data_IF_931484496579
#
_entry.id   IF_931484496579
#
_cell.length_a   1.000
_cell.length_b   1.000
_cell.length_c   1.000
_cell.angle_alpha   90.00
_cell.angle_beta   90.00
_cell.angle_gamma   90.00
#
_symmetry.space_group_name_H-M   'P 1'
#
loop_
_entity.id
_entity.type
_entity.pdbx_description
1 polymer ?
#
# COMPACT_ATOMS: atom_id res chain seq x y z
N UNK A 1 7.65 -18.14 18.88
CA UNK A 1 8.58 -18.44 17.60
C UNK A 1 7.36 -19.17 16.51
N UNK A 2 6.16 -19.21 16.29
CA UNK A 2 5.40 -19.74 15.63
C UNK A 2 4.40 -19.52 15.17
N UNK A 3 4.30 -17.66 14.58
CA UNK A 3 3.66 -16.94 13.55
C UNK A 3 4.03 -16.60 12.99
N UNK A 4 4.93 -16.53 12.70
CA UNK A 4 5.57 -16.05 11.17
C UNK A 4 5.49 -16.94 10.39
N UNK A 5 4.98 -18.06 9.86
CA UNK A 5 4.33 -19.23 9.15
C UNK A 5 3.09 -18.48 8.71
N UNK A 6 2.40 -18.16 9.18
CA UNK A 6 0.61 -17.59 8.80
C UNK A 6 0.64 -16.47 8.05
N UNK A 7 1.96 -16.06 8.07
CA UNK A 7 1.85 -14.14 7.15
C UNK A 7 2.22 -14.79 5.43
N UNK A 8 3.23 -15.48 5.41
CA UNK A 8 3.76 -16.61 4.10
C UNK A 8 2.55 -16.96 3.59
N UNK A 9 1.59 -17.82 4.57
CA UNK A 9 0.75 -18.49 3.60
C UNK A 9 -0.70 -17.46 2.92
N UNK A 10 -0.54 -16.33 3.49
CA UNK A 10 -1.59 -15.29 3.53
C UNK A 10 -1.55 -14.46 2.04
N UNK A 11 -0.06 -14.46 1.52
CA UNK A 11 0.31 -13.88 0.21
C UNK A 11 0.18 -15.53 -0.90
N UNK A 12 0.37 -16.99 -0.28
CA UNK A 12 -0.15 -17.73 -1.54
C UNK A 12 -1.03 -18.28 -1.70
N UNK A 13 -2.54 -17.84 -0.54
CA UNK A 13 -3.69 -18.43 -0.63
C UNK A 13 -4.61 -17.36 -1.64
N UNK A 14 -4.22 -16.29 -2.86
CA UNK A 14 -4.63 -15.68 -3.61
C UNK A 14 -4.26 -15.95 -5.31
N UNK A 15 -4.59 -17.71 -5.34
CA UNK A 15 -3.91 -18.09 -6.08
C UNK A 15 -4.97 -18.55 -7.28
N UNK A 16 -6.15 -17.95 -7.27
CA UNK A 16 -7.63 -18.62 -8.32
C UNK A 16 -8.09 -16.98 -8.70
N UNK A 17 -7.71 -15.74 -8.23
CA UNK A 17 -8.18 -14.73 -9.23
C UNK A 17 -7.37 -14.51 -9.63
N UNK A 18 -7.88 -14.57 -11.47
CA UNK A 18 -6.97 -13.89 -12.63
C UNK A 18 -6.93 -11.99 -12.06
N UNK A 19 -6.27 -11.74 -11.22
CA UNK A 19 -6.02 -10.32 -10.87
C UNK A 19 -5.76 -9.63 -12.36
N UNK A 20 -6.69 -8.29 -12.75
CA UNK A 20 -6.83 -7.60 -14.36
C UNK A 20 -5.45 -6.95 -13.93
N UNK A 21 -4.31 -7.02 -14.85
CA UNK A 21 -3.56 -5.76 -15.14
C UNK A 21 -3.71 -4.44 -14.80
N UNK A 22 -5.05 -3.93 -14.89
CA UNK A 22 -5.67 -2.41 -14.49
C UNK A 22 -6.77 -2.41 -13.58
N UNK A 23 -6.60 -3.83 -12.48
CA UNK A 23 -7.11 -3.05 -11.32
C UNK A 23 -6.34 -2.90 -10.19
N UNK A 24 -6.39 -1.97 -9.04
CA UNK A 24 -6.27 -1.24 -7.90
C UNK A 24 -6.53 -1.92 -7.05
N UNK A 25 -5.41 -3.13 -5.58
CA UNK A 25 -6.39 -3.04 -4.62
C UNK A 25 -6.04 -2.19 -3.71
N UNK A 26 -6.65 -1.76 -2.44
CA UNK A 26 -6.46 -1.50 -1.40
C UNK A 26 -7.25 -2.16 -0.13
N UNK A 27 -6.51 -1.65 1.41
CA UNK A 27 -7.38 -2.23 2.07
C UNK A 27 -8.24 -1.49 2.46
N UNK A 28 -9.79 -2.25 2.92
CA UNK A 28 -10.70 -1.53 3.38
C UNK A 28 -11.26 -1.66 4.66
N UNK A 29 -10.77 -0.59 5.49
CA UNK A 29 -11.10 -0.58 7.03
C UNK A 29 -12.57 0.22 7.45
N UNK A 30 -13.00 0.07 8.36
CA UNK A 30 -14.02 0.57 8.99
C UNK A 30 -13.35 1.46 10.60
N UNK A 31 -13.87 2.48 10.79
CA UNK A 31 -13.40 3.09 12.05
C UNK A 31 -14.50 3.61 12.44
N UNK A 32 -14.70 2.96 14.18
CA UNK A 32 -15.78 3.03 14.84
C UNK A 32 -15.55 3.77 15.82
N UNK A 33 -16.66 4.34 16.46
CA UNK A 33 -16.84 5.84 17.12
C UNK A 33 -16.09 6.12 18.00
N UNK A 34 -15.69 4.79 19.32
CA UNK A 34 -15.19 4.72 20.13
C UNK A 34 -13.31 4.45 20.65
N UNK A 35 -12.91 4.92 19.69
CA UNK A 35 -11.02 4.90 19.22
C UNK A 35 -10.34 3.78 19.21
N UNK A 36 -11.42 3.17 19.31
CA UNK A 36 -10.90 1.71 18.64
C UNK A 36 -10.96 1.68 16.94
N UNK A 37 -9.38 1.58 16.77
CA UNK A 37 -9.62 0.29 15.39
C UNK A 37 -9.90 -0.82 15.22
N UNK A 38 -11.34 -0.87 15.22
CA UNK A 38 -12.04 -2.21 14.42
C UNK A 38 -11.56 -2.69 13.24
N UNK A 39 -10.48 -3.55 12.79
CA UNK A 39 -10.27 -4.13 11.39
C UNK A 39 -10.91 -4.65 11.87
N UNK A 40 -11.84 -5.29 11.38
CA UNK A 40 -13.19 -6.42 11.51
C UNK A 40 -13.18 -7.51 10.71
N UNK A 41 -11.84 -7.97 10.50
CA UNK A 41 -11.46 -8.87 9.39
C UNK A 41 -12.09 -9.98 9.30
N UNK A 42 -13.09 -10.33 10.66
CA UNK A 42 -13.53 -11.77 10.56
C UNK A 42 -14.98 -11.54 10.07
N UNK A 43 -15.43 -10.34 10.46
CA UNK A 43 -16.90 -10.28 9.57
C UNK A 43 -16.70 -10.09 8.05
N UNK A 44 -15.51 -9.76 7.46
CA UNK A 44 -14.92 -9.79 6.15
C UNK A 44 -14.65 -10.95 6.03
N UNK A 45 -14.24 -11.89 6.72
CA UNK A 45 -13.47 -13.23 6.07
C UNK A 45 -14.98 -14.49 6.52
N UNK A 46 -15.91 -14.08 6.98
CA UNK A 46 -17.63 -14.77 7.62
C UNK A 46 -18.36 -14.39 6.31
N UNK A 47 -18.42 -13.45 5.53
CA UNK A 47 -19.46 -12.97 4.77
C UNK A 47 -19.39 -12.79 3.24
N UNK A 48 -18.13 -13.77 2.81
CA UNK A 48 -17.17 -14.42 1.63
C UNK A 48 -16.89 -12.36 1.32
N UNK A 49 -17.14 -11.80 1.85
CA UNK A 49 -16.85 -10.24 1.60
C UNK A 49 -15.30 -10.07 1.37
N UNK A 50 -14.23 -9.45 0.33
CA UNK A 50 -13.21 -9.40 0.01
C UNK A 50 -12.76 -7.84 0.78
N UNK A 51 -11.59 -8.42 1.22
CA UNK A 51 -11.49 -7.52 1.93
C UNK A 51 -10.83 -6.45 1.58
N UNK A 52 -10.11 -6.66 0.02
CA UNK A 52 -9.93 -5.77 -0.97
C UNK A 52 -11.11 -5.11 -1.82
N UNK A 53 -10.97 -4.06 -1.66
CA UNK A 53 -11.94 -2.45 -2.01
C UNK A 53 -11.12 -2.70 -3.64
N UNK A 54 -11.87 -2.60 -4.78
CA UNK A 54 -11.09 -2.56 -6.35
C UNK A 54 -11.20 -1.13 -7.08
N UNK A 55 -10.13 -0.56 -7.31
CA UNK A 55 -10.16 0.73 -8.65
C UNK A 55 -10.02 0.01 -9.41
N UNK A 56 -10.52 0.28 -11.13
CA UNK A 56 -10.09 0.28 -12.36
C UNK A 56 -9.52 1.72 -12.62
N UNK A 57 -8.28 1.83 -12.70
CA UNK A 57 -7.48 2.55 -13.37
C UNK A 57 -7.80 3.80 -14.61
N UNK A 58 -8.62 2.85 -14.96
CA UNK A 58 -9.46 4.18 -15.99
C UNK A 58 -10.90 5.21 -15.62
N UNK A 59 -10.67 4.97 -14.28
CA UNK A 59 -11.84 5.50 -13.43
C UNK A 59 -10.90 6.37 -12.50
N UNK A 60 -9.61 6.34 -12.20
CA UNK A 60 -8.90 7.26 -11.68
C UNK A 60 -8.49 8.94 -12.71
N UNK A 61 -8.96 10.26 -12.40
CA UNK A 61 -8.53 10.98 -13.48
C UNK A 61 -7.28 11.47 -13.58
N UNK A 62 -6.26 11.66 -15.12
CA UNK A 62 -5.31 11.95 -15.47
C UNK A 62 -4.59 13.20 -14.16
N UNK A 63 -3.58 13.16 -13.95
CA UNK A 63 -3.02 14.37 -13.13
C UNK A 63 -2.50 15.55 -13.77
N UNK A 64 -2.84 15.38 -15.26
CA UNK A 64 -2.09 16.58 -16.02
C UNK A 64 -3.27 16.33 -17.53
N UNK A 65 -2.33 17.05 -18.48
CA UNK A 65 -3.04 16.69 -19.99
C UNK A 65 -2.02 16.12 -20.93
N UNK A 66 -1.24 15.43 -20.34
CA UNK A 66 -0.40 14.49 -20.86
C UNK A 66 -0.82 12.96 -20.86
N UNK A 67 -0.32 11.98 -21.70
CA UNK A 67 -0.96 10.35 -21.84
C UNK A 67 0.43 9.53 -21.66
N UNK A 68 -0.13 8.46 -21.54
CA UNK A 68 0.91 7.19 -21.71
C UNK A 68 1.88 7.39 -22.84
N UNK A 69 0.94 7.64 -23.97
CA UNK A 69 1.75 7.89 -25.09
C UNK A 69 2.64 8.97 -25.71
N UNK A 70 2.71 9.87 -24.78
CA UNK A 70 3.54 11.39 -24.90
C UNK A 70 5.24 10.59 -24.87
N UNK A 71 5.87 11.05 -25.63
CA UNK A 71 7.33 10.90 -25.48
C UNK A 71 8.21 10.97 -24.25
N UNK A 72 7.74 12.40 -23.37
CA UNK A 72 8.38 11.98 -22.29
C UNK A 72 7.33 12.96 -21.11
N UNK A 73 7.70 12.17 -19.93
CA UNK A 73 6.41 12.57 -18.80
C UNK A 73 6.98 12.47 -17.21
N UNK A 74 6.64 13.36 -16.97
CA UNK A 74 7.15 13.45 -15.28
C UNK A 74 6.20 14.15 -14.12
N UNK A 75 5.65 13.73 -13.27
CA UNK A 75 5.06 14.21 -12.72
C UNK A 75 5.76 14.65 -11.48
N UNK A 76 6.77 15.59 -11.84
CA UNK A 76 7.40 16.18 -10.94
C UNK A 76 8.28 16.90 -11.60
N UNK A 77 8.43 18.06 -12.27
CA UNK A 77 9.22 19.25 -12.92
C UNK A 77 10.57 18.75 -12.29
N UNK A 78 12.32 18.31 -12.85
CA UNK A 78 13.18 18.03 -12.24
C UNK A 78 13.72 19.61 -12.31
N UNK A 79 13.59 20.37 -12.56
CA UNK A 79 14.08 22.20 -11.66
C UNK A 79 13.44 22.10 -10.07
N UNK A 80 12.11 21.70 -9.88
CA UNK A 80 11.57 21.82 -8.88
C UNK A 80 11.88 20.41 -7.50
N UNK A 81 12.66 19.06 -7.94
CA UNK A 81 12.87 18.34 -7.65
C UNK A 81 14.17 18.33 -6.55
N UNK A 82 14.79 19.03 -7.07
CA UNK A 82 15.85 19.76 -6.04
C UNK A 82 15.66 20.44 -4.81
N UNK A 83 14.40 21.23 -4.61
CA UNK A 83 14.19 22.09 -3.77
C UNK A 83 13.29 21.51 -2.97
N UNK A 84 12.17 20.79 -3.47
CA UNK A 84 11.52 19.79 -2.52
C UNK A 84 11.74 19.19 -1.02
N UNK A 85 11.25 19.44 -0.18
CA UNK A 85 11.57 19.58 1.00
C UNK A 85 11.63 17.69 0.79
N UNK A 86 11.29 16.72 0.56
CA UNK A 86 11.47 15.39 0.13
C UNK A 86 12.79 14.99 -0.03
N UNK A 87 13.49 15.85 -0.87
CA UNK A 87 14.60 16.17 -1.29
C UNK A 87 16.05 16.76 -0.98
N UNK A 88 15.56 17.57 0.05
CA UNK A 88 16.63 17.43 1.52
C UNK A 88 16.74 16.66 2.47
N UNK A 89 18.51 16.68 3.09
CA UNK A 89 18.36 16.29 3.65
C UNK A 89 17.77 16.21 5.32
N UNK A 90 17.59 15.84 6.26
CA UNK A 90 16.83 15.95 7.68
C UNK A 90 17.24 16.50 8.59
N UNK A 91 18.99 16.33 8.31
CA UNK A 91 19.83 17.21 9.79
C UNK A 91 19.37 16.73 10.77
N UNK A 92 19.21 15.41 11.16
CA UNK A 92 18.65 14.80 12.51
C UNK A 92 19.15 13.38 12.86
N UNK A 93 19.29 13.28 13.70
CA UNK A 93 20.14 11.90 14.01
C UNK A 93 18.68 10.50 14.07
N UNK A 94 17.94 10.08 12.98
CA UNK A 94 16.77 9.51 13.05
C UNK A 94 17.27 7.87 13.80
N UNK A 95 18.07 7.55 13.75
CA UNK A 95 18.68 5.95 14.06
C UNK A 95 18.37 6.39 16.18
N UNK A 96 18.03 7.34 16.52
CA UNK A 96 17.63 7.36 18.06
C UNK A 96 16.53 7.02 18.57
N UNK A 97 14.94 6.46 17.21
CA UNK A 97 14.30 6.54 17.31
C UNK A 97 13.62 5.30 16.10
N UNK A 98 13.76 3.85 16.38
CA UNK A 98 14.01 2.97 15.43
C UNK A 98 12.47 3.24 14.50
N UNK A 99 11.31 3.43 14.61
CA UNK A 99 10.53 3.72 14.42
C UNK A 99 10.35 4.95 13.17
N UNK A 100 10.84 5.92 13.59
CA UNK A 100 11.12 7.36 12.54
C UNK A 100 12.15 7.05 11.64
N UNK A 101 13.07 6.64 11.79
CA UNK A 101 14.27 5.62 11.01
C UNK A 101 13.90 4.88 9.73
N UNK A 102 12.95 3.61 10.57
CA UNK A 102 12.08 3.11 9.50
C UNK A 102 10.77 3.64 8.63
N UNK A 103 10.59 4.72 9.19
CA UNK A 103 9.30 5.84 8.51
C UNK A 103 10.52 6.41 7.41
N UNK A 104 11.17 7.03 7.90
CA UNK A 104 12.12 8.17 6.71
C UNK A 104 12.76 7.34 5.58
N UNK A 105 13.17 6.13 5.91
CA UNK A 105 14.11 5.40 4.76
C UNK A 105 13.10 4.79 4.13
N UNK A 106 11.56 4.19 4.23
CA UNK A 106 10.87 3.79 3.66
C UNK A 106 10.83 4.29 2.97
N UNK A 107 10.34 3.45 1.62
CA UNK A 107 9.65 3.91 -0.35
C UNK A 107 8.36 4.97 0.38
N UNK A 108 7.16 4.46 1.24
CA UNK A 108 6.25 4.89 1.73
C UNK A 108 6.44 6.34 1.88
N UNK A 109 7.38 6.34 2.58
CA UNK A 109 7.71 8.08 2.94
C UNK A 109 7.72 8.82 2.15
N UNK A 110 8.47 8.51 0.98
CA UNK A 110 8.52 9.14 0.13
C UNK A 110 7.61 9.21 -0.85
N UNK A 111 7.17 8.34 -1.51
CA UNK A 111 6.27 8.25 -1.82
C UNK A 111 5.06 8.99 -1.96
N UNK A 112 4.62 9.12 -0.24
CA UNK A 112 3.79 10.26 0.26
C UNK A 112 3.89 11.34 -0.37
N UNK A 113 5.25 11.85 0.52
CA UNK A 113 5.45 13.18 0.34
C UNK A 113 5.50 13.52 -1.59
N UNK A 114 6.22 12.72 -2.44
CA UNK A 114 6.30 13.36 -3.69
C UNK A 114 4.94 13.16 -4.21
N UNK A 115 3.39 12.07 -3.68
CA UNK A 115 2.26 12.13 -4.32
C UNK A 115 1.87 12.96 -3.98
N UNK A 116 2.03 13.51 -2.80
CA UNK A 116 1.27 15.30 -2.03
C UNK A 116 1.94 16.57 -3.27
N UNK A 117 3.41 16.49 -3.51
CA UNK A 117 3.64 17.29 -4.79
C UNK A 117 2.97 17.29 -6.09
N UNK A 118 2.54 15.74 -6.76
CA UNK A 118 2.35 15.71 -7.66
C UNK A 118 0.87 16.02 -8.01
N UNK A 119 -0.42 15.64 -6.90
CA UNK A 119 -1.57 15.84 -7.00
C UNK A 119 -1.69 17.31 -6.40
N UNK A 120 -1.21 17.97 -5.63
CA UNK A 120 -1.67 19.32 -5.12
C UNK A 120 -0.80 20.27 -5.18
N UNK A 121 0.35 20.23 -5.55
CA UNK A 121 1.40 20.57 -5.29
C UNK A 121 2.35 21.30 -4.14
N UNK A 122 1.73 20.38 -2.72
CA UNK A 122 2.04 21.02 -1.57
C UNK A 122 3.60 19.85 -1.51
N UNK A 123 4.48 20.75 -1.47
CA UNK A 123 5.84 20.63 -0.94
C UNK A 123 6.22 20.42 0.71
N UNK A 124 5.55 19.04 1.21
CA UNK A 124 6.12 18.71 2.56
C UNK A 124 6.75 17.46 2.67
N UNK A 125 7.54 17.18 3.77
CA UNK A 125 8.48 15.91 4.30
C UNK A 125 7.37 15.60 5.58
N UNK A 126 6.54 14.32 5.42
CA UNK A 126 5.85 13.81 5.98
C UNK A 126 6.37 13.68 7.61
N UNK A 127 5.40 13.89 8.77
CA UNK A 127 5.92 13.84 10.02
C UNK A 127 6.07 12.11 10.09
N UNK A 128 6.35 11.51 10.43
CA UNK A 128 6.60 9.84 11.10
C UNK A 128 6.12 9.90 12.71
N UNK A 129 6.41 11.37 13.31
CA UNK A 129 6.03 11.50 14.66
C UNK A 129 4.83 11.44 14.91
N UNK A 130 4.26 12.22 13.73
CA UNK A 130 2.63 12.85 14.09
C UNK A 130 1.97 11.54 13.85
N UNK A 131 2.18 10.46 12.87
CA UNK A 131 1.85 8.97 12.17
C UNK A 131 2.20 8.27 13.54
N UNK A 132 3.07 8.11 14.36
CA UNK A 132 3.40 7.42 15.36
C UNK A 132 2.31 7.98 16.45
N UNK A 133 1.89 8.73 16.71
CA UNK A 133 1.50 9.58 17.73
C UNK A 133 -0.57 9.47 17.63
N UNK A 134 -0.78 9.68 16.71
CA UNK A 134 -1.77 10.15 15.99
C UNK A 134 -2.69 7.97 15.90
N UNK A 135 -1.96 7.31 16.29
CA UNK A 135 -2.36 6.02 16.15
C UNK A 135 -3.51 5.67 17.38
N UNK A 136 -4.86 5.13 16.86
CA UNK A 136 -5.42 4.25 17.47
C UNK A 136 -4.69 3.37 18.78
N UNK A 137 -4.84 3.49 20.11
CA UNK A 137 -4.04 2.28 21.13
C UNK A 137 -4.36 1.32 20.90
N UNK A 138 -5.87 1.10 20.23
CA UNK A 138 -6.33 -0.20 20.51
C UNK A 138 -6.71 -0.89 19.34
N UNK A 139 -6.40 -2.22 18.72
CA UNK A 139 -6.76 -2.86 17.27
C UNK A 139 -7.67 -4.20 17.84
N UNK A 140 -9.16 -4.44 17.35
CA UNK A 140 -9.98 -5.41 17.55
C UNK A 140 -9.76 -6.37 15.79
N UNK A 141 -9.28 -7.40 16.21
CA UNK A 141 -9.56 -8.29 15.39
C UNK A 141 -10.37 -9.19 15.00
N UNK A 142 -11.14 -9.00 14.51
CA UNK A 142 -12.37 -9.89 14.42
C UNK A 142 -13.69 -9.88 15.44
N UNK A 143 -14.56 -10.85 15.15
CA UNK A 143 -16.18 -10.91 15.83
C UNK A 143 -15.47 -11.46 17.71
N UNK A 144 -14.85 -12.10 17.80
CA UNK A 144 -14.47 -12.36 19.59
C UNK A 144 -13.73 -10.60 19.28
N UNK A 145 -14.25 -10.42 20.79
CA UNK A 145 -13.38 -9.48 21.21
C UNK A 145 -11.92 -9.21 21.92
N UNK A 146 -11.32 -9.57 20.56
CA UNK A 146 -9.38 -10.08 20.65
C UNK A 146 -8.82 -8.69 21.18
N UNK A 147 -8.78 -7.93 21.45
CA UNK A 147 -8.15 -6.64 22.18
C UNK A 147 -6.83 -6.73 21.85
N UNK A 148 -6.35 -6.83 21.12
CA UNK A 148 -4.46 -6.91 20.98
C UNK A 148 -4.37 -5.46 21.43
N UNK A 149 -3.70 -5.33 22.57
CA UNK A 149 -2.40 -3.98 22.80
C UNK A 149 -1.43 -4.21 22.13
N UNK A 150 -1.60 -3.59 21.21
CA UNK A 150 -0.19 -3.20 20.45
C UNK A 150 0.63 -2.77 21.36
N UNK A 151 1.65 -3.51 22.44
CA UNK A 151 2.67 -3.58 22.92
C UNK A 151 3.44 -2.06 22.35
N UNK A 152 3.19 -2.12 21.08
CA UNK A 152 4.41 -0.98 20.16
C UNK A 152 3.42 0.47 20.26
N UNK A 153 4.66 0.63 21.13
CA UNK A 153 4.21 2.25 21.81
C UNK A 153 5.41 2.95 20.86
N UNK A 154 5.20 4.53 20.64
CA UNK A 154 6.40 6.01 20.45
C UNK A 154 7.42 4.77 19.58
N UNK A 155 8.79 4.94 19.72
CA UNK A 155 9.63 4.74 19.14
C UNK A 155 10.05 3.10 17.99
N UNK A 156 9.43 2.18 18.64
CA UNK A 156 8.75 0.72 18.74
C UNK A 156 7.76 0.63 17.57
N UNK A 157 7.26 1.14 17.09
CA UNK A 157 6.53 1.34 16.37
C UNK A 157 6.98 0.57 15.03
N UNK A 158 5.87 -0.04 13.84
CA UNK A 158 6.26 -0.61 12.73
C UNK A 158 5.78 0.67 11.55
N UNK A 159 6.27 0.04 10.59
CA UNK A 159 5.99 1.21 9.60
C UNK A 159 4.07 0.87 8.90
N UNK A 160 3.96 -0.74 9.02
CA UNK A 160 2.54 -0.74 8.55
C UNK A 160 1.33 0.01 9.36
N UNK A 161 1.94 -0.14 10.51
CA UNK A 161 1.18 1.13 12.01
C UNK A 161 0.90 2.93 11.26
N UNK A 162 2.18 3.17 11.06
CA UNK A 162 2.47 4.37 10.38
C UNK A 162 1.58 4.56 9.22
N UNK A 163 1.63 3.87 8.27
CA UNK A 163 1.31 4.20 6.97
C UNK A 163 -0.60 3.89 6.88
N UNK A 164 -0.97 2.77 8.28
CA UNK A 164 -2.30 2.82 8.50
C UNK A 164 -2.64 4.35 9.09
N UNK A 165 -1.91 5.08 10.09
CA UNK A 165 -2.33 6.33 10.56
C UNK A 165 -2.28 7.23 9.40
N UNK A 166 -1.30 7.77 8.62
CA UNK A 166 -1.33 8.02 7.72
C UNK A 166 -2.73 8.27 6.31
N UNK A 167 -3.34 6.84 6.55
CA UNK A 167 -4.38 7.01 5.95
C UNK A 167 -5.85 7.29 6.96
N UNK A 168 -5.90 6.84 8.15
CA UNK A 168 -6.36 7.38 9.23
C UNK A 168 -6.36 9.15 9.49
N UNK A 169 -5.44 9.64 9.33
CA UNK A 169 -5.23 11.22 9.95
C UNK A 169 -4.83 12.16 8.98
N UNK A 170 -4.41 11.41 7.77
CA UNK A 170 -3.89 12.42 6.45
C UNK A 170 -2.61 12.53 7.20
N UNK A 171 -1.52 13.13 6.23
CA UNK A 171 -0.01 13.49 6.14
C UNK A 171 0.13 15.39 6.93
N UNK A 172 1.00 15.07 8.25
CA UNK A 172 1.52 16.24 8.54
C UNK A 172 2.54 16.69 8.11
N UNK A 173 2.78 18.16 7.82
CA UNK A 173 3.81 18.38 7.71
C UNK A 173 5.24 17.81 8.50
N UNK A 174 6.19 17.78 8.59
CA UNK A 174 7.56 17.82 9.88
C UNK A 174 7.48 18.92 10.25
N UNK A 175 7.46 19.99 9.48
CA UNK A 175 7.85 21.70 10.33
C UNK A 175 6.95 21.81 10.95
N UNK A 176 5.73 21.41 11.08
CA UNK A 176 3.90 21.37 12.41
C UNK A 176 4.79 20.00 13.54
N UNK A 177 5.07 18.90 12.99
CA UNK A 177 5.50 18.05 14.02
C UNK A 177 6.74 17.78 13.69
N UNK A 178 7.76 17.49 14.49
CA UNK A 178 9.02 17.33 14.40
C UNK A 178 9.65 16.23 14.50
N UNK A 179 9.99 15.39 13.29
CA UNK A 179 10.65 14.32 13.41
C UNK A 179 11.51 13.50 14.00
N UNK A 180 12.21 14.99 14.98
CA UNK A 180 12.88 14.86 15.93
C UNK A 180 12.62 14.64 17.80
N UNK A 181 11.46 15.05 17.68
CA UNK A 181 10.02 14.70 19.12
C UNK A 181 10.62 13.33 19.61
N UNK A 182 11.28 13.53 21.17
CA UNK A 182 11.43 11.99 21.89
C UNK A 182 10.15 11.74 22.57
N UNK A 183 10.28 10.45 22.24
CA UNK A 183 8.93 9.43 22.75
C UNK A 183 9.26 8.32 23.20
N UNK A 184 8.60 7.47 23.90
CA UNK A 184 8.67 6.10 24.62
C UNK A 184 9.94 5.43 23.24
N UNK A 185 10.62 4.84 23.97
CA UNK A 185 11.25 4.20 23.88
C UNK A 185 13.17 4.55 22.39
N UNK A 186 13.17 5.68 23.03
CA UNK A 186 14.19 6.71 22.14
C UNK A 186 15.67 6.68 23.27
N UNK A 187 16.65 6.12 21.97
CA UNK A 187 17.92 5.26 22.33
C UNK A 187 18.58 5.93 23.94
N UNK A 188 18.76 7.17 24.11
CA UNK A 188 19.45 7.87 24.67
C UNK A 188 18.73 8.92 26.28
N UNK A 189 16.96 8.34 25.85
CA UNK A 189 16.39 9.00 26.94
C UNK A 189 15.13 7.75 26.82
N UNK A 190 15.09 7.23 28.51
CA UNK A 190 14.97 6.12 28.85
C UNK A 190 13.24 6.56 29.83
N UNK A 191 13.30 8.17 29.76
CA UNK A 191 12.36 8.90 30.47
C UNK A 191 11.08 9.22 29.46
N UNK A 192 11.32 9.60 28.20
CA UNK A 192 10.70 9.65 27.15
C UNK A 192 9.42 9.16 27.21
N UNK A 193 7.92 10.00 27.18
CA UNK A 193 6.97 8.85 26.71
C UNK A 193 6.51 9.29 25.75
N UNK A 194 5.33 8.35 24.86
CA UNK A 194 4.32 8.85 23.90
C UNK A 194 3.79 10.03 24.69
N UNK A 195 3.42 10.76 24.11
CA UNK A 195 2.51 12.15 23.91
C UNK A 195 1.48 11.36 23.56
N UNK A 196 0.06 12.31 23.74
CA UNK A 196 -1.33 12.22 23.49
C UNK A 196 -1.09 12.97 21.92
N UNK A 197 -1.97 12.38 20.98
CA UNK A 197 -2.62 12.71 19.72
C UNK A 197 -2.47 14.21 19.84
N UNK A 198 -0.91 15.02 19.07
CA UNK A 198 -1.04 16.34 19.14
C UNK A 198 -2.67 17.30 18.43
N UNK A 199 -2.63 18.04 19.09
CA UNK A 199 -3.50 18.92 18.41
C UNK A 199 -3.01 20.12 17.75
N UNK A 200 -2.28 20.59 17.82
CA UNK A 200 -1.42 21.81 17.61
C UNK A 200 0.17 21.69 16.90
N UNK A 201 0.76 22.28 16.37
CA UNK A 201 2.23 22.21 15.50
C UNK A 201 3.30 21.98 17.26
N UNK A 202 4.46 21.69 16.98
CA UNK A 202 5.29 22.15 18.04
C UNK A 202 5.96 23.39 18.38
N UNK A 203 5.21 24.63 18.06
CA UNK A 203 5.01 26.36 18.53
C UNK A 203 4.01 26.35 19.65
N UNK A 204 2.92 25.39 19.84
CA UNK A 204 1.76 25.51 21.05
C UNK A 204 1.05 26.29 20.71
N UNK A 205 0.97 27.29 19.22
CA UNK A 205 -0.01 27.89 18.44
C UNK A 205 -0.45 27.63 17.18
N UNK A 206 -0.29 27.01 16.29
CA UNK A 206 -0.74 26.73 15.21
C UNK A 206 -1.51 25.39 15.07
N UNK A 207 -2.44 25.56 14.62
CA UNK A 207 -3.49 24.28 13.94
C UNK A 207 -3.12 23.51 13.50
N UNK A 208 -3.03 22.53 13.77
CA UNK A 208 -2.43 21.40 12.77
C UNK A 208 -3.47 21.18 11.24
N UNK A 209 -2.40 21.27 10.81
CA UNK A 209 -2.64 21.09 9.20
C UNK A 209 -2.78 19.57 8.33
N UNK A 210 -3.97 19.16 8.34
CA UNK A 210 -3.60 18.08 7.64
C UNK A 210 -4.01 17.60 6.11
N UNK A 211 -3.20 17.38 5.35
CA UNK A 211 -3.31 17.13 4.08
C UNK A 211 -3.68 15.35 3.51
N UNK A 212 -4.53 15.22 2.64
CA UNK A 212 -4.78 13.80 2.12
C UNK A 212 -5.03 13.09 3.30
N UNK A 213 -6.50 13.26 3.87
CA UNK A 213 -7.21 12.33 4.84
C UNK A 213 -8.33 11.67 4.19
N UNK A 214 -8.11 10.82 4.59
CA UNK A 214 -8.73 9.28 3.95
C UNK A 214 -7.82 8.55 2.98
N UNK A 215 -6.62 9.31 2.56
CA UNK A 215 -5.90 8.61 1.14
C UNK A 215 -5.72 7.05 2.03
N UNK A 216 -5.79 6.52 0.60
CA UNK A 216 -5.28 5.12 0.52
C UNK A 216 -4.46 4.12 -0.15
N UNK A 217 -3.12 3.21 0.64
CA UNK A 217 -2.01 2.75 -0.19
C UNK A 217 -3.04 2.02 -1.50
N UNK A 218 -2.64 2.01 -2.91
CA UNK A 218 -3.15 1.09 -3.78
C UNK A 218 -2.05 0.19 -4.34
N UNK A 219 -2.67 -0.92 -4.39
CA UNK A 219 -1.56 -1.81 -5.18
C UNK A 219 -1.76 -2.58 -5.93
N UNK A 220 -1.24 -2.52 -7.10
CA UNK A 220 -1.04 -3.16 -8.41
C UNK A 220 0.10 -4.37 -9.32
N UNK A 221 -0.55 -5.02 -10.19
CA UNK A 221 0.30 -5.73 -11.00
C UNK A 221 0.31 -5.82 -12.44
N UNK A 222 1.58 -5.00 -12.77
CA UNK A 222 1.18 -5.58 -14.23
C UNK A 222 2.90 -6.01 -14.89
N UNK A 223 2.11 -6.66 -16.30
CA UNK A 223 3.54 -7.11 -17.10
C UNK A 223 3.25 -5.61 -18.31
N UNK A 224 3.18 -5.13 -18.55
CA UNK A 224 3.21 -4.09 -19.87
C UNK A 224 4.09 -2.65 -18.94
N UNK A 225 4.63 -2.22 -19.71
CA UNK A 225 5.06 -1.31 -19.44
C UNK A 225 4.41 0.24 -19.82
N UNK A 226 3.72 -0.02 -20.77
CA UNK A 226 2.61 1.15 -21.63
C UNK A 226 1.59 0.91 -20.35
N UNK A 227 0.90 0.41 -19.92
CA UNK A 227 0.32 -0.14 -18.36
C UNK A 227 0.94 1.06 -17.17
N UNK A 228 2.25 0.79 -17.08
CA UNK A 228 2.94 1.41 -15.81
C UNK A 228 3.01 2.85 -16.20
N UNK A 229 3.27 3.21 -17.31
CA UNK A 229 3.00 4.50 -17.99
C UNK A 229 1.94 5.57 -17.50
N UNK A 230 0.53 4.28 -17.83
CA UNK A 230 -0.72 4.63 -17.87
C UNK A 230 -0.81 5.14 -16.20
N UNK A 231 -0.47 4.00 -15.15
CA UNK A 231 -0.49 4.06 -13.82
C UNK A 231 0.05 5.87 -13.69
N UNK A 232 1.23 5.71 -13.71
CA UNK A 232 2.08 7.20 -13.71
C UNK A 232 1.36 8.69 -13.84
N UNK A 233 0.66 8.67 -14.89
CA UNK A 233 -0.25 9.64 -15.49
C UNK A 233 -1.46 9.85 -14.90
N UNK A 234 -1.66 9.39 -14.31
CA UNK A 234 -3.20 9.09 -13.48
C UNK A 234 -2.96 8.87 -11.87
N UNK A 235 -1.76 8.48 -11.16
CA UNK A 235 -1.75 8.61 -9.54
C UNK A 235 -0.01 8.82 -9.38
N UNK A 236 0.43 9.19 -10.52
CA UNK A 236 1.60 10.20 -9.75
C UNK A 236 2.51 9.41 -9.91
N UNK A 237 3.96 9.03 -8.53
CA UNK A 237 4.81 8.55 -8.03
C UNK A 237 4.72 6.78 -7.96
N UNK A 238 5.00 6.13 -8.62
CA UNK A 238 5.00 4.63 -8.04
C UNK A 238 6.26 4.02 -7.00
N UNK A 239 5.95 3.41 -6.23
CA UNK A 239 6.72 2.95 -6.12
C UNK A 239 6.82 1.20 -6.28
N UNK A 240 7.61 0.95 -7.22
CA UNK A 240 7.47 -0.27 -8.13
C UNK A 240 8.97 -1.40 -7.40
N UNK A 241 8.22 -2.83 -7.12
CA UNK A 241 9.42 -3.72 -7.11
C UNK A 241 9.36 -4.22 -8.19
N UNK A 242 10.30 -4.55 -9.44
CA UNK A 242 10.45 -5.50 -11.07
C UNK A 242 10.97 -6.46 -10.19
N UNK A 243 10.49 -7.71 -11.36
CA UNK A 243 10.95 -9.09 -10.74
C UNK A 243 11.83 -9.23 -12.58
N UNK A 244 12.93 -9.33 -12.62
CA UNK A 244 13.87 -9.72 -13.19
C UNK A 244 14.61 -10.88 -13.72
N UNK A 245 13.56 -11.85 -14.85
CA UNK A 245 15.21 -13.41 -14.95
C UNK A 245 16.09 -12.49 -15.77
N UNK A 246 17.47 -12.82 -15.30
CA UNK A 246 18.87 -12.57 -15.78
C UNK A 246 19.34 -13.51 -16.41
N UNK A 247 19.87 -13.38 -17.18
CA UNK A 247 20.63 -14.40 -18.59
C UNK A 247 21.38 -15.36 -17.65
N UNK A 248 21.30 -16.93 -17.69
CA UNK A 248 22.38 -17.71 -16.81
C UNK A 248 22.25 -17.30 -15.36
N UNK A 249 20.91 -16.56 -14.78
CA UNK A 249 20.73 -16.76 -13.61
C UNK A 249 19.02 -17.32 -13.25
N UNK A 250 19.29 -18.95 -12.92
CA UNK A 250 17.89 -19.32 -12.68
C UNK A 250 16.98 -18.59 -11.30
N UNK A 251 17.40 -18.00 -10.72
CA UNK A 251 16.72 -17.27 -9.81
C UNK A 251 16.51 -15.82 -10.32
N UNK A 252 14.93 -15.46 -10.56
CA UNK A 252 15.04 -13.96 -10.77
C UNK A 252 15.05 -13.17 -9.21
N UNK A 253 15.95 -12.31 -9.89
CA UNK A 253 16.24 -11.12 -9.43
C UNK A 253 15.34 -9.57 -8.71
N UNK A 254 15.14 -8.99 -8.06
CA UNK A 254 14.65 -7.94 -7.50
C UNK A 254 15.12 -6.57 -7.54
N UNK A 255 14.41 -5.61 -7.93
CA UNK A 255 15.10 -4.38 -7.97
C UNK A 255 13.70 -3.56 -7.36
N UNK A 256 14.11 -2.23 -6.91
CA UNK A 256 12.46 -1.69 -6.27
C UNK A 256 13.31 0.16 -6.98
N UNK A 257 12.38 0.59 -7.65
CA UNK A 257 12.56 2.17 -7.71
C UNK A 257 11.28 3.06 -7.20
N UNK A 258 11.24 4.02 -6.98
CA UNK A 258 9.89 4.93 -7.44
C UNK A 258 10.12 5.60 -8.55
N UNK A 259 9.18 5.63 -9.37
CA UNK A 259 9.01 6.38 -10.40
C UNK A 259 8.36 7.22 -10.71
N UNK A 260 8.57 8.58 -10.87
CA UNK A 260 8.22 9.36 -11.23
C UNK A 260 7.92 10.21 -13.09
N UNK A 261 8.51 8.96 -13.91
CA UNK A 261 8.33 9.32 -14.94
C UNK A 261 9.24 8.51 -15.82
N UNK A 262 9.15 9.15 -17.28
CA UNK A 262 10.27 8.37 -18.71
C UNK A 262 10.36 9.57 -19.44
N UNK A 263 11.84 9.09 -20.05
CA UNK A 263 12.09 10.03 -21.27
C UNK A 263 12.75 8.90 -22.51
N UNK A 264 12.49 9.41 -23.87
CA UNK A 264 12.93 8.92 -24.62
C UNK A 264 13.75 9.65 -25.38
N UNK A 265 14.80 9.04 -25.74
CA UNK A 265 16.18 9.50 -26.43
C UNK A 265 16.67 8.05 -27.07
N UNK A 266 16.57 8.73 -28.48
CA UNK A 266 17.60 8.10 -29.80
C UNK A 266 16.81 6.48 -29.88
N UNK A 267 15.24 6.64 -29.56
CA UNK A 267 14.41 5.16 -29.29
C UNK A 267 14.90 4.58 -28.09
N UNK A 268 15.80 5.12 -27.15
CA UNK A 268 15.69 4.51 -26.16
C UNK A 268 15.08 5.33 -24.87
N UNK A 269 14.21 4.34 -24.04
CA UNK A 269 13.15 5.18 -23.23
C UNK A 269 13.98 4.54 -21.91
N UNK A 270 13.82 5.30 -21.29
CA UNK A 270 14.16 5.63 -19.49
C UNK A 270 13.25 5.88 -18.30
N UNK A 271 13.33 5.50 -17.17
CA UNK A 271 12.58 5.95 -16.40
C UNK A 271 12.92 6.72 -15.83
N UNK A 272 12.46 7.86 -15.26
CA UNK A 272 12.96 8.41 -14.51
C UNK A 272 12.57 8.15 -12.91
N UNK A 273 13.66 8.07 -12.10
CA UNK A 273 13.33 7.80 -11.04
C UNK A 273 13.99 8.14 -9.91
N UNK A 274 13.71 7.61 -8.08
CA UNK A 274 13.83 8.41 -7.17
C UNK A 274 14.68 7.83 -6.31
N UNK A 275 15.92 7.95 -6.17
CA UNK A 275 16.76 7.14 -5.40
C UNK A 275 17.08 7.32 -3.91
N UNK A 276 16.84 6.65 -2.97
CA UNK A 276 17.85 6.87 -1.55
C UNK A 276 19.86 7.48 -1.88
N UNK A 277 19.64 8.40 -1.13
CA UNK A 277 21.45 8.55 -0.64
C UNK A 277 21.33 8.80 0.81
N UNK A 278 22.22 8.12 1.09
CA UNK A 278 22.68 8.48 2.44
C UNK A 278 24.05 9.14 3.00
N UNK A 279 23.82 10.02 3.84
CA UNK A 279 25.43 10.59 3.90
C UNK A 279 25.50 10.35 5.23
N UNK A 280 27.19 10.78 5.74
CA UNK A 280 27.33 10.46 6.92
C UNK A 280 27.75 11.60 7.68
N UNK A 281 26.98 12.09 8.87
CA UNK A 281 26.92 13.60 9.54
C UNK A 281 27.88 13.41 10.59
N UNK A 282 29.15 14.51 10.42
CA UNK A 282 30.23 14.44 11.64
C UNK A 282 29.11 15.73 12.23
N UNK A 283 28.86 15.96 13.53
CA UNK A 283 28.36 16.86 14.15
C UNK A 283 29.02 16.96 15.95
N UNK A 284 30.18 17.26 16.00
CA UNK A 284 30.90 17.35 17.22
C UNK A 284 31.50 16.00 17.55
N UNK A 285 30.93 15.39 19.00
CA UNK A 285 31.37 14.32 18.81
C UNK A 285 29.95 13.15 18.62
N UNK A 286 28.67 13.50 17.95
CA UNK A 286 27.90 12.67 17.23
C UNK A 286 28.53 12.37 15.80
N UNK A 287 27.97 10.78 15.29
CA UNK A 287 28.18 10.62 13.91
C UNK A 287 26.28 10.11 13.63
N UNK A 288 26.03 10.33 12.54
CA UNK A 288 24.58 9.95 12.23
C UNK A 288 24.96 9.40 10.55
N UNK A 289 23.82 8.98 10.47
CA UNK A 289 23.63 8.74 9.13
C UNK A 289 22.36 9.27 8.79
N UNK A 290 22.55 10.58 7.85
CA UNK A 290 21.23 11.41 7.17
C UNK A 290 20.88 10.66 5.41
N UNK A 291 19.87 11.21 5.40
CA UNK A 291 18.91 10.66 4.35
C UNK A 291 18.72 11.55 3.06
N UNK A 292 18.75 11.40 2.12
CA UNK A 292 17.72 12.34 1.31
C UNK A 292 17.28 11.39 -0.41
N UNK A 293 16.59 12.11 -0.60
CA UNK A 293 16.14 11.34 -2.27
C UNK A 293 16.74 12.27 -3.25
N UNK A 294 17.48 11.39 -4.41
CA UNK A 294 17.74 11.87 -5.41
C UNK A 294 17.37 11.19 -6.89
N UNK A 295 16.81 12.27 -7.77
CA UNK A 295 16.83 11.81 -8.92
C UNK A 295 17.84 11.22 -9.72
N UNK A 296 17.56 9.85 -10.49
CA UNK A 296 18.42 9.15 -11.38
C UNK A 296 17.11 8.62 -12.18
N UNK A 297 17.86 8.00 -13.78
CA UNK A 297 17.66 7.34 -14.52
C UNK A 297 17.97 5.49 -14.94
N UNK A 298 16.39 5.37 -14.81
CA UNK A 298 16.97 3.39 -15.08
C UNK A 298 16.13 3.24 -16.74
N UNK A 299 17.23 2.37 -17.59
CA UNK A 299 16.76 2.05 -18.73
C UNK A 299 15.51 1.05 -18.64
N UNK A 300 14.75 1.51 -19.36
CA UNK A 300 13.47 0.39 -19.17
C UNK A 300 13.69 -1.23 -19.87
N UNK A 301 14.36 -1.08 -20.64
CA UNK A 301 15.08 -2.71 -20.93
C UNK A 301 16.49 -2.48 -20.87
N UNK A 302 16.71 -3.98 -20.14
CA UNK A 302 18.78 -3.45 -19.81
C UNK A 302 18.94 -5.30 -20.52
N UNK A 303 20.24 -5.10 -21.34
CA UNK A 303 20.12 -6.30 -22.65
C UNK A 303 19.94 -7.85 -21.97
N UNK A 304 20.58 -7.86 -20.63
CA UNK A 304 20.72 -9.63 -20.26
C UNK A 304 19.89 -9.20 -19.38
N UNK A 305 18.61 -8.90 -19.15
CA UNK A 305 17.10 -9.16 -17.91
C UNK A 305 15.90 -8.70 -19.01
N UNK A 306 15.12 -9.92 -18.61
CA UNK A 306 13.69 -9.74 -19.11
C UNK A 306 12.85 -9.72 -17.39
N UNK A 307 12.11 -8.58 -17.98
CA UNK A 307 10.98 -8.35 -17.11
C UNK A 307 9.75 -9.20 -17.13
N UNK A 308 9.88 -9.64 -16.32
CA UNK A 308 8.89 -10.98 -15.62
C UNK A 308 7.45 -10.39 -15.19
N UNK A 309 7.42 -9.27 -14.40
CA UNK A 309 6.47 -8.66 -13.80
C UNK A 309 7.29 -7.46 -13.12
N UNK A 310 6.08 -6.14 -12.51
CA UNK A 310 5.94 -5.35 -11.51
C UNK A 310 4.60 -4.82 -10.73
N UNK A 311 5.15 -5.64 -9.44
CA UNK A 311 4.18 -4.92 -8.54
C UNK A 311 4.40 -3.86 -8.08
N UNK A 312 3.74 -3.25 -8.24
CA UNK A 312 3.40 -1.66 -7.64
C UNK A 312 2.47 -1.09 -6.51
N UNK A 313 3.01 0.02 -5.95
CA UNK A 313 2.29 0.65 -4.52
C UNK A 313 2.32 2.21 -5.25
N UNK A 314 1.27 2.54 -4.96
CA UNK A 314 0.56 3.77 -5.11
C UNK A 314 -0.24 5.10 -3.74
N UNK A 315 -0.22 6.26 -4.32
CA UNK A 315 -1.35 6.66 -3.04
C UNK A 315 -2.49 7.10 -4.00
N UNK A 316 -3.62 6.62 -3.43
CA UNK A 316 -4.43 6.70 -3.87
C UNK A 316 -5.44 8.23 -2.93
N UNK A 317 -5.92 9.45 -4.05
CA UNK A 317 -6.53 10.30 -3.29
C UNK A 317 -8.02 9.66 -2.57
N UNK A 318 -8.86 10.02 -1.63
CA UNK A 318 -10.13 9.79 -1.26
C UNK A 318 -10.99 9.33 -1.95
N UNK A 319 -11.24 10.38 -3.13
CA UNK A 319 -12.21 10.69 -4.11
C UNK A 319 -11.82 9.90 -5.07
N UNK A 320 -10.64 9.36 -5.26
CA UNK A 320 -10.14 7.91 -6.59
C UNK A 320 -10.82 6.97 -5.56
N UNK A 321 -10.65 6.57 -4.60
CA UNK A 321 -10.64 5.19 -3.51
C UNK A 321 -12.58 5.34 -3.62
N UNK A 322 -13.26 6.47 -3.94
CA UNK A 322 -14.58 6.08 -3.97
C UNK A 322 -15.31 6.10 -5.14
N UNK A 323 -14.38 6.32 -6.10
CA UNK A 323 -15.37 5.85 -7.75
C UNK A 323 -16.10 4.92 -7.83
N UNK A 324 -15.66 3.56 -7.27
CA UNK A 324 -16.42 1.72 -7.45
C UNK A 324 -17.34 1.76 -7.08
N UNK A 325 -17.43 2.68 -6.29
CA UNK A 325 -18.76 2.55 -5.20
C UNK A 325 -20.60 3.20 -5.06
N UNK A 326 -19.47 4.34 -6.60
CA UNK A 326 -20.33 4.80 -6.78
C UNK A 326 -21.10 4.40 -8.44
N UNK A 327 -20.45 3.39 -9.32
CA UNK A 327 -20.83 2.70 -10.40
C UNK A 327 -21.41 1.28 -9.76
N UNK A 328 -21.25 0.52 -8.34
CA UNK A 328 -22.00 -0.17 -8.02
C UNK A 328 -23.22 -0.05 -7.66
N UNK A 329 -23.70 0.93 -7.28
CA UNK A 329 -24.53 1.37 -6.28
C UNK A 329 -25.56 1.53 -7.99
N UNK A 330 -25.21 2.20 -8.72
CA UNK A 330 -26.34 3.00 -10.11
C UNK A 330 -26.42 1.34 -10.69
N UNK A 331 -25.45 0.31 -10.61
CA UNK A 331 -25.97 -1.13 -11.22
C UNK A 331 -27.05 -1.84 -10.14
N UNK A 332 -27.09 -1.76 -9.44
CA UNK A 332 -27.93 -2.21 -8.52
C UNK A 332 -29.20 -1.60 -8.81
N UNK A 333 -29.29 -0.17 -8.43
CA UNK A 333 -30.52 0.29 -8.02
C UNK A 333 -31.10 0.51 -10.00
N UNK A 334 -30.77 0.70 -11.18
CA UNK A 334 -31.06 0.31 -12.35
C UNK A 334 -31.94 -1.11 -12.88
N UNK A 335 -31.33 -2.46 -11.98
CA UNK A 335 -31.97 -3.74 -11.83
C UNK A 335 -33.29 -3.87 -10.81
N UNK A 336 -33.69 -2.86 -9.99
CA UNK A 336 -34.49 -3.01 -9.27
C UNK A 336 -35.59 -2.38 -9.22
N UNK A 337 -35.87 -1.64 -10.47
CA UNK A 337 -37.04 -0.42 -10.91
C UNK A 337 -38.10 -1.48 -12.11
N UNK A 338 -37.55 -2.71 -12.16
CA UNK A 338 -38.33 -3.34 -13.84
C UNK A 338 -38.93 -4.31 -12.97
N UNK A 339 -39.38 -4.77 -11.86
CA UNK A 339 -39.89 -5.69 -11.04
C UNK A 339 -41.80 -5.53 -10.78
N UNK A 340 -42.35 -3.93 -10.67
CA UNK A 340 -43.67 -4.07 -10.60
C UNK A 340 -45.00 -3.31 -11.38
N UNK A 341 -44.89 -4.33 -12.40
CA UNK A 341 -45.82 -4.21 -13.17
C UNK A 341 -45.92 -5.22 -13.91
N UNK A 342 -47.05 -5.98 -13.52
CA UNK A 342 -47.76 -7.14 -14.37
C UNK A 342 -47.73 -8.10 -13.23
N UNK A 343 -48.74 -8.14 -12.49
CA UNK A 343 -49.28 -9.57 -12.46
C UNK A 343 -50.94 -9.08 -11.50
N UNK A 344 -51.70 -8.86 -12.34
CA UNK A 344 -53.21 -9.22 -12.06
C UNK A 344 -53.55 -10.12 -12.99
N UNK A 345 -54.13 -11.17 -12.48
CA UNK A 345 -55.36 -11.90 -12.92
C UNK A 345 -54.77 -13.29 -13.92
N UNK A 346 -54.91 -14.20 -13.53
CA UNK A 346 -56.21 -15.58 -13.76
C UNK A 346 -56.04 -16.67 -12.52
N UNK A 347 -57.22 -17.26 -12.75
CA UNK A 347 -57.96 -18.40 -12.16
C UNK A 347 -57.91 -19.80 -12.67
N UNK A 348 -57.60 -21.07 -11.70
CA UNK A 348 -58.69 -21.80 -11.48
C UNK A 348 -57.55 -22.81 -12.40
N UNK A 349 -57.61 -23.83 -11.78
CA UNK A 349 -58.17 -25.27 -11.99
C UNK A 349 -57.03 -26.71 -11.49
N UNK A 350 -58.28 -27.58 -10.87
CA UNK A 350 -57.55 -28.70 -9.91
C UNK A 350 -56.97 -30.17 -11.28
N UNK A 351 -56.01 -30.60 -10.73
CA UNK A 351 -56.48 -32.22 -10.35
C UNK A 351 -55.07 -33.12 -10.56
N UNK A 352 -55.33 -34.04 -9.47
CA UNK A 352 -54.70 -35.58 -9.74
C UNK A 352 -53.73 -35.84 -9.80
N UNK A 353 -53.39 -36.83 -7.99
CA UNK A 353 -52.65 -37.72 -7.71
C UNK A 353 -52.02 -38.24 -8.83
N UNK A 354 -50.81 -38.65 -8.75
CA UNK A 354 -50.22 -40.25 -9.11
C UNK A 354 -48.76 -40.50 -7.97
N UNK A 355 -48.74 -41.19 -7.13
CA UNK A 355 -48.06 -42.00 -6.12
C UNK A 355 -47.23 -42.77 -7.12
N UNK A 356 -45.96 -43.14 -7.42
CA UNK A 356 -45.45 -44.17 -8.35
C UNK A 356 -44.23 -44.37 -7.53
N UNK A 357 -44.06 -45.56 -6.30
CA UNK A 357 -42.45 -45.69 -5.93
C UNK A 357 -41.92 -46.55 -7.40
N UNK A 358 -40.22 -46.28 -7.23
CA UNK A 358 -39.60 -46.99 -7.23
C UNK A 358 -38.06 -46.98 -7.10
N UNK A 359 -37.21 -47.61 -6.29
CA UNK A 359 -35.99 -48.18 -6.47
C UNK A 359 -34.54 -47.63 -6.39
N UNK A 360 -34.12 -47.64 -5.60
CA UNK A 360 -32.92 -48.15 -5.00
C UNK A 360 -32.08 -48.39 -6.86
N UNK A 361 -30.72 -47.13 -6.77
CA UNK A 361 -29.23 -48.31 -7.42
C UNK A 361 -28.29 -47.47 -7.28
N UNK A 362 -27.34 -48.48 -6.29
CA UNK A 362 -26.28 -47.93 -6.03
C UNK A 362 -25.09 -47.97 -7.55
N UNK A 363 -24.64 -46.59 -7.05
CA UNK A 363 -23.23 -46.71 -8.04
C UNK A 363 -22.06 -45.69 -7.62
N UNK A 364 -20.87 -46.56 -6.86
CA UNK A 364 -19.73 -46.02 -6.79
C UNK A 364 -19.01 -45.21 -8.34
N UNK A 365 -18.61 -44.27 -7.67
CA UNK A 365 -17.56 -43.50 -7.97
C UNK A 365 -16.16 -42.95 -7.50
N UNK A 366 -15.61 -43.55 -7.72
CA UNK A 366 -14.21 -43.75 -6.53
C UNK A 366 -13.14 -42.47 -6.67
N UNK A 367 -13.01 -42.05 -5.70
CA UNK A 367 -12.19 -41.21 -5.10
C UNK A 367 -10.69 -41.80 -5.38
N UNK A 368 -9.57 -41.43 -6.37
CA UNK A 368 -8.16 -41.94 -6.08
C UNK A 368 -7.01 -40.57 -6.20
N UNK A 369 -7.28 -39.75 -5.03
CA UNK A 369 -6.03 -38.59 -4.89
C UNK A 369 -5.17 -39.56 -4.10
N UNK A 370 -3.90 -40.39 -4.77
CA UNK A 370 -2.69 -40.28 -4.45
C UNK A 370 -2.00 -39.08 -3.89
N UNK A 371 -1.59 -38.62 -2.74
CA UNK A 371 -0.83 -37.99 -2.19
C UNK A 371 0.68 -37.99 -1.92
N UNK A 372 1.68 -38.22 -3.19
CA UNK A 372 3.11 -38.15 -2.84
C UNK A 372 3.16 -37.04 -1.77
N UNK A 373 4.02 -37.57 -0.66
CA UNK A 373 4.98 -37.12 0.41
C UNK A 373 6.41 -37.00 0.13
N UNK A 374 6.56 -35.62 -0.48
CA UNK A 374 8.07 -35.61 -1.06
C UNK A 374 8.16 -34.66 0.09
N UNK A 375 9.05 -35.28 1.38
CA UNK A 375 10.19 -34.77 2.72
C UNK A 375 11.01 -33.52 1.87
N UNK A 376 11.20 -32.54 1.82
CA UNK A 376 12.04 -31.04 1.74
C UNK A 376 12.62 -30.45 2.73
N UNK A 377 13.62 -31.03 2.49
CA UNK A 377 14.96 -30.78 3.68
C UNK A 377 15.77 -28.82 3.09
N UNK A 378 15.15 -28.23 3.98
CA UNK A 378 16.28 -26.98 3.77
C UNK A 378 16.67 -26.62 4.64
N UNK A 379 17.97 -26.81 3.81
CA UNK A 379 19.66 -26.81 4.71
C UNK A 379 19.62 -25.04 4.66
N UNK A 380 19.70 -24.07 5.44
CA UNK A 380 19.84 -22.79 5.49
C UNK A 380 21.25 -22.51 6.18
N UNK A 381 22.13 -22.38 4.93
CA UNK A 381 23.57 -21.84 5.17
C UNK A 381 23.28 -20.40 5.34
N UNK A 382 23.79 -19.66 6.30
CA UNK A 382 23.85 -18.56 6.57
C UNK A 382 25.19 -18.28 6.44
N UNK A 383 26.30 -17.30 5.66
CA UNK A 383 27.39 -16.96 5.55
C UNK A 383 27.45 -16.00 6.52
N UNK A 384 28.26 -15.81 7.89
CA UNK A 384 28.76 -14.82 8.62
C UNK A 384 29.58 -14.28 8.20
N UNK A 385 29.33 -13.37 7.90
CA UNK A 385 30.45 -11.81 7.57
C UNK A 385 30.95 -11.20 8.76
N UNK A 386 31.85 -11.37 9.34
CA UNK A 386 32.82 -10.88 10.39
C UNK A 386 33.57 -9.82 9.50
N UNK A 387 32.99 -8.52 9.84
CA UNK A 387 34.52 -7.47 10.00
C UNK A 387 33.88 -6.34 11.14
#
# INVERSE_FOLDING_TARGET
MRYSLLIIFFILFVRGQVRQDTQIFFEDYEITVDDYLSLDIIKKVEAESKTEKFVHINNIKWLGEKDEKTRNYTCIPREDFKNLEMSKYHKFDSSKCIGVFRGIKSADYALLGYALYAYAQIDIAPSVVYAIESLPLYYRYGAEDLQFNTQLEGCNMTMNHTRLSFQLEGVVSRDCISNEAKMKGYLDDSTATTPAKPTLCDDGTTEIEKQFEGLKFGHFYTTNQTLLKKYIVRTGPIFATFQHKIKNNPNPQQSTALIIGWEKYQDEEDWIVIVGEDQIVENGTETYWDHRFLLDVLPFNQPDRELLNVYGEIILSKEASEVEELEEKKQTEEEGDDEDQDKEEEKDDEKEEEVVDKEDDQSDAGSNIRMLWGLVTLVVLMPILTF
#
